data_IF_257397051846
#
_entry.id   IF_257397051846
#
_cell.length_a   1.000
_cell.length_b   1.000
_cell.length_c   1.000
_cell.angle_alpha   90.00
_cell.angle_beta   90.00
_cell.angle_gamma   90.00
#
_symmetry.space_group_name_H-M   'P 1'
#
loop_
_entity.id
_entity.type
_entity.pdbx_description
1 polymer ?
#
# COMPACT_ATOMS: atom_id res chain seq x y z
N UNK A 1 12.33 -50.16 0.23
CA UNK A 1 12.71 -50.29 -1.39
C UNK A 1 14.05 -50.10 -1.54
N UNK A 2 15.16 -51.43 -1.67
CA UNK A 2 16.64 -50.68 -1.54
C UNK A 2 16.61 -50.61 -3.04
N UNK A 3 17.25 -49.18 -2.75
CA UNK A 3 17.56 -48.36 -4.15
C UNK A 3 18.39 -48.76 -5.08
N UNK A 4 19.14 -49.54 -4.52
CA UNK A 4 19.88 -50.63 -5.90
C UNK A 4 19.29 -51.71 -6.76
N UNK A 5 18.05 -51.97 -6.25
CA UNK A 5 16.98 -53.12 -7.39
C UNK A 5 16.86 -51.95 -8.35
N UNK A 6 16.70 -50.57 -8.22
CA UNK A 6 16.42 -49.94 -9.03
C UNK A 6 17.08 -49.93 -10.74
N UNK A 7 16.83 -50.22 -11.75
CA UNK A 7 17.49 -50.20 -13.03
C UNK A 7 17.92 -48.67 -13.02
N UNK A 8 19.20 -48.58 -13.78
CA UNK A 8 19.60 -47.43 -14.04
C UNK A 8 19.52 -46.26 -14.98
N UNK A 9 18.62 -46.49 -15.50
CA UNK A 9 17.83 -45.56 -16.40
C UNK A 9 16.48 -45.15 -15.59
N UNK A 10 15.86 -45.75 -15.25
CA UNK A 10 15.14 -45.39 -13.67
C UNK A 10 15.45 -43.98 -12.78
N UNK A 11 16.60 -44.86 -12.16
CA UNK A 11 17.22 -43.74 -11.00
C UNK A 11 18.18 -42.35 -11.98
N UNK A 12 18.13 -42.48 -13.39
CA UNK A 12 18.81 -41.15 -14.08
C UNK A 12 17.77 -40.42 -14.16
N UNK A 13 16.68 -41.53 -14.33
CA UNK A 13 15.17 -40.50 -14.43
C UNK A 13 14.54 -39.70 -13.27
N UNK A 14 14.37 -40.01 -12.58
CA UNK A 14 14.63 -39.61 -11.07
C UNK A 14 14.94 -38.57 -10.73
N UNK A 15 16.40 -38.56 -11.05
CA UNK A 15 17.45 -37.49 -10.33
C UNK A 15 17.13 -36.49 -11.32
N UNK A 16 17.41 -36.74 -12.47
CA UNK A 16 16.80 -35.54 -13.36
C UNK A 16 15.81 -34.73 -13.27
N UNK A 17 13.85 -35.55 -13.14
CA UNK A 17 13.17 -34.96 -12.79
C UNK A 17 13.18 -34.46 -11.51
N UNK A 18 13.63 -34.79 -10.65
CA UNK A 18 14.01 -34.39 -9.04
C UNK A 18 14.61 -33.16 -9.44
N UNK A 19 16.05 -33.26 -10.06
CA UNK A 19 16.58 -31.69 -9.94
C UNK A 19 15.39 -30.69 -10.78
N UNK A 20 14.82 -30.95 -11.90
CA UNK A 20 14.53 -30.18 -12.54
C UNK A 20 13.53 -29.35 -11.45
N UNK A 21 12.87 -30.58 -10.77
CA UNK A 21 11.53 -30.10 -9.66
C UNK A 21 12.45 -28.88 -8.87
N UNK A 22 13.68 -29.26 -8.08
CA UNK A 22 13.99 -28.25 -7.25
C UNK A 22 14.23 -27.06 -8.07
N UNK A 23 14.78 -26.85 -9.30
CA UNK A 23 15.46 -25.85 -10.13
C UNK A 23 13.96 -24.91 -10.25
N UNK A 24 12.85 -25.64 -10.65
CA UNK A 24 11.12 -24.82 -10.85
C UNK A 24 10.87 -24.45 -9.53
N UNK A 25 10.86 -25.34 -8.46
CA UNK A 25 10.52 -24.34 -7.23
C UNK A 25 11.32 -23.14 -6.46
N UNK A 26 12.73 -23.38 -6.91
CA UNK A 26 13.33 -22.07 -6.80
C UNK A 26 13.59 -21.09 -7.55
N UNK A 27 12.92 -21.41 -8.82
CA UNK A 27 12.99 -20.20 -9.71
C UNK A 27 11.72 -19.21 -9.43
N UNK A 28 10.65 -20.22 -9.17
CA UNK A 28 9.31 -19.95 -8.78
C UNK A 28 9.50 -19.57 -7.48
N UNK A 29 10.04 -19.22 -6.31
CA UNK A 29 10.15 -18.54 -5.28
C UNK A 29 10.80 -17.38 -5.64
N UNK A 30 12.35 -17.32 -5.89
CA UNK A 30 12.99 -16.16 -6.59
C UNK A 30 11.74 -15.35 -7.16
N UNK A 31 11.40 -15.92 -8.34
CA UNK A 31 10.16 -15.03 -8.80
C UNK A 31 8.87 -14.28 -8.22
N UNK A 32 8.88 -15.02 -7.08
CA UNK A 32 7.28 -14.53 -6.33
C UNK A 32 8.07 -13.05 -5.57
N UNK A 33 9.17 -13.54 -4.89
CA UNK A 33 10.15 -12.77 -4.04
C UNK A 33 10.42 -11.04 -4.57
N UNK A 34 10.98 -11.87 -6.04
CA UNK A 34 11.19 -10.54 -6.96
C UNK A 34 10.12 -9.51 -7.44
N UNK A 35 8.78 -10.28 -7.50
CA UNK A 35 7.80 -9.72 -8.16
C UNK A 35 7.03 -8.97 -6.96
N UNK A 36 6.92 -10.04 -5.56
CA UNK A 36 6.17 -8.84 -4.37
C UNK A 36 7.16 -7.35 -4.13
N UNK A 37 8.64 -7.89 -4.28
CA UNK A 37 9.10 -6.53 -3.62
C UNK A 37 8.84 -5.37 -4.90
N UNK A 38 9.11 -5.59 -6.17
CA UNK A 38 8.46 -4.81 -7.04
C UNK A 38 7.68 -3.61 -6.93
N UNK A 39 6.42 -5.19 -6.96
CA UNK A 39 5.13 -4.07 -6.88
C UNK A 39 5.25 -3.36 -5.58
N UNK A 40 5.30 -3.59 -4.33
CA UNK A 40 5.53 -2.74 -3.01
C UNK A 40 6.61 -1.76 -3.22
N UNK A 41 7.61 -1.35 -4.16
CA UNK A 41 8.14 0.02 -4.40
C UNK A 41 7.57 0.73 -5.68
N UNK A 42 7.07 -0.21 -6.24
CA UNK A 42 5.69 1.13 -7.24
C UNK A 42 4.95 1.65 -6.78
N UNK A 43 3.88 0.81 -5.92
CA UNK A 43 2.87 0.99 -5.01
C UNK A 43 3.24 1.79 -3.95
N UNK A 44 4.49 1.79 -3.65
CA UNK A 44 5.22 2.95 -2.56
C UNK A 44 5.33 4.48 -3.31
N UNK A 45 6.10 4.37 -4.31
CA UNK A 45 6.20 5.34 -5.70
C UNK A 45 5.15 6.12 -6.05
N UNK A 46 3.94 5.62 -6.26
CA UNK A 46 2.71 5.90 -6.93
C UNK A 46 1.90 6.57 -5.41
N UNK A 47 1.94 6.07 -4.20
CA UNK A 47 1.53 7.03 -3.27
C UNK A 47 2.20 8.52 -2.85
N UNK A 48 3.28 7.96 -2.99
CA UNK A 48 4.34 9.14 -2.52
C UNK A 48 3.94 10.39 -3.61
N UNK A 49 4.35 10.03 -5.13
CA UNK A 49 3.17 10.88 -6.04
C UNK A 49 1.98 11.45 -5.82
N UNK A 50 1.50 10.95 -5.32
CA UNK A 50 -0.35 11.21 -5.14
C UNK A 50 0.00 12.05 -3.81
N UNK A 51 0.84 11.85 -2.96
CA UNK A 51 0.56 12.07 -1.87
C UNK A 51 0.93 13.93 -1.83
N UNK A 52 2.04 14.25 -2.37
CA UNK A 52 2.71 14.95 -2.94
C UNK A 52 2.20 16.01 -3.70
N UNK A 53 1.55 15.41 -4.99
CA UNK A 53 0.70 16.20 -5.98
C UNK A 53 -0.78 16.80 -5.21
N UNK A 54 -1.08 16.16 -3.93
CA UNK A 54 -1.99 16.55 -3.46
C UNK A 54 -2.00 17.61 -2.45
N UNK A 55 -0.84 17.30 -1.95
CA UNK A 55 -0.36 18.33 -0.66
C UNK A 55 0.22 19.91 -1.34
N UNK A 56 0.01 19.60 -2.58
CA UNK A 56 1.33 20.89 -3.11
C UNK A 56 -0.25 21.64 -3.75
N UNK A 57 -1.93 21.07 -4.39
CA UNK A 57 -2.47 21.76 -4.63
C UNK A 57 -3.24 22.79 -4.07
N UNK A 58 -3.34 23.60 -4.74
CA UNK A 58 -4.12 24.96 -4.39
C UNK A 58 -5.52 24.53 -3.65
N UNK A 59 -5.90 23.08 -3.94
CA UNK A 59 -7.35 22.73 -3.39
C UNK A 59 -7.38 22.63 -1.92
N UNK A 60 -6.06 21.73 -1.44
CA UNK A 60 -5.63 21.29 -0.41
C UNK A 60 -5.27 22.60 0.66
N UNK A 61 -4.20 23.44 -0.12
CA UNK A 61 -3.74 24.53 0.69
C UNK A 61 -4.93 25.46 1.06
N UNK A 62 -5.63 25.63 0.40
CA UNK A 62 -6.90 26.63 0.50
C UNK A 62 -7.65 25.86 1.46
N UNK A 63 -7.87 24.59 1.08
CA UNK A 63 -8.97 23.67 2.61
C UNK A 63 -8.30 24.14 3.92
N UNK A 64 -6.87 23.97 3.57
CA UNK A 64 -5.97 24.24 5.41
C UNK A 64 -6.31 25.34 5.35
N UNK A 65 -5.70 26.40 4.77
CA UNK A 65 -5.51 27.87 5.32
C UNK A 65 -6.85 28.58 5.79
N UNK A 66 -8.48 28.06 5.05
CA UNK A 66 -9.22 28.60 5.21
C UNK A 66 -9.91 28.64 6.23
N UNK A 67 -9.24 27.12 7.64
CA UNK A 67 -9.77 26.74 8.72
C UNK A 67 -11.02 27.12 8.60
N UNK A 68 -12.19 26.81 7.93
CA UNK A 68 -13.55 26.76 7.78
C UNK A 68 -13.61 25.15 8.04
N UNK A 69 -13.96 24.70 9.25
CA UNK A 69 -14.16 23.36 9.80
C UNK A 69 -15.15 22.97 9.43
N UNK A 70 -16.48 23.59 9.31
CA UNK A 70 -17.75 23.58 8.82
C UNK A 70 -17.66 22.83 7.32
N UNK A 71 -17.07 23.93 6.38
CA UNK A 71 -16.67 23.70 5.38
C UNK A 71 -16.11 22.83 4.65
N UNK A 72 -15.43 22.22 5.52
CA UNK A 72 -14.22 21.49 5.26
C UNK A 72 -14.89 19.59 5.74
N UNK A 73 -15.85 19.55 6.32
CA UNK A 73 -16.99 18.67 6.75
C UNK A 73 -17.98 18.20 5.88
N UNK A 74 -18.45 19.60 4.57
CA UNK A 74 -18.97 19.20 4.08
C UNK A 74 -19.34 17.92 3.18
N UNK A 75 -20.08 17.57 3.01
CA UNK A 75 -20.62 16.36 2.12
C UNK A 75 -19.55 16.15 0.79
N UNK A 76 -19.59 17.45 -0.03
CA UNK A 76 -19.12 17.75 -1.13
C UNK A 76 -17.42 17.27 -1.20
N UNK A 77 -16.76 18.08 -0.17
CA UNK A 77 -15.25 17.70 0.14
C UNK A 77 -15.24 16.11 0.07
N UNK A 78 -16.02 15.77 0.79
CA UNK A 78 -15.52 14.64 1.57
C UNK A 78 -15.56 13.09 0.20
N UNK A 79 -16.95 13.62 -0.37
CA UNK A 79 -16.83 12.76 -1.53
C UNK A 79 -16.34 12.88 -2.59
N UNK A 80 -16.19 14.18 -2.71
CA UNK A 80 -14.28 14.66 -4.29
C UNK A 80 -13.45 13.44 -3.58
N UNK A 81 -12.45 13.67 -2.48
CA UNK A 81 -11.48 12.76 -1.88
C UNK A 81 -11.73 11.48 -1.38
N UNK A 82 -13.38 10.98 -1.50
CA UNK A 82 -13.44 9.49 -1.89
C UNK A 82 -13.59 8.76 -3.62
N UNK A 83 -14.21 9.51 -4.20
CA UNK A 83 -13.82 9.18 -5.68
C UNK A 83 -12.72 9.49 -6.39
N UNK A 84 -11.70 10.29 -6.09
CA UNK A 84 -10.15 10.59 -6.32
C UNK A 84 -9.68 9.27 -5.77
N UNK A 85 -10.01 8.84 -4.58
CA UNK A 85 -9.33 7.21 -3.94
C UNK A 85 -9.99 6.37 -5.18
N UNK A 86 -11.17 6.34 -5.54
CA UNK A 86 -11.37 5.06 -6.28
C UNK A 86 -10.66 5.33 -7.70
N UNK A 87 -10.66 6.49 -8.09
CA UNK A 87 -10.11 6.89 -9.56
C UNK A 87 -8.87 6.25 -9.66
N UNK A 88 -7.78 7.27 -8.42
CA UNK A 88 -6.55 6.16 -8.40
C UNK A 88 -6.20 5.14 -8.09
N UNK A 89 -7.32 4.36 -7.80
CA UNK A 89 -6.88 2.85 -6.46
C UNK A 89 -6.38 2.66 -5.32
N UNK A 90 -5.96 3.98 -4.58
CA UNK A 90 -6.05 3.86 -3.70
C UNK A 90 -6.62 3.33 -2.82
N UNK A 91 -6.05 2.55 -1.21
CA UNK A 91 -6.97 2.27 -0.10
C UNK A 91 -7.62 2.75 0.70
N UNK A 92 -6.86 4.49 0.81
CA UNK A 92 -6.93 5.76 1.33
C UNK A 92 -6.27 7.29 1.28
N UNK A 93 -7.31 8.20 1.34
CA UNK A 93 -6.57 9.26 1.35
C UNK A 93 -7.24 9.89 2.63
N UNK A 94 -6.08 10.31 3.11
CA UNK A 94 -6.17 11.01 4.55
C UNK A 94 -5.58 12.69 4.68
N UNK A 95 -6.47 13.64 4.71
CA UNK A 95 -6.02 14.96 4.79
C UNK A 95 -5.39 15.51 6.26
N UNK A 96 -4.82 16.26 6.85
CA UNK A 96 -4.75 16.22 8.13
C UNK A 96 -4.20 17.85 8.22
N UNK A 97 -4.15 18.52 9.44
CA UNK A 97 -3.56 20.24 9.47
C UNK A 97 -2.58 19.36 10.19
N UNK A 98 -1.95 20.81 10.64
CA UNK A 98 -0.52 21.29 11.45
C UNK A 98 -0.61 20.69 12.78
N UNK A 99 -1.87 20.44 13.47
CA UNK A 99 -2.17 19.88 14.73
C UNK A 99 -2.28 18.46 14.70
N UNK A 100 -2.36 17.57 13.16
CA UNK A 100 -2.68 16.19 13.21
C UNK A 100 -3.95 15.58 13.06
N UNK A 101 -4.69 17.10 13.04
CA UNK A 101 -6.44 16.38 12.80
C UNK A 101 -6.71 16.40 11.77
N UNK A 102 -7.19 15.00 11.50
CA UNK A 102 -8.04 14.21 10.21
C UNK A 102 -8.92 15.68 9.70
N UNK A 103 -9.04 16.38 8.34
CA UNK A 103 -9.93 16.85 7.64
C UNK A 103 -10.25 16.11 6.25
N UNK A 104 -9.98 15.28 6.27
CA UNK A 104 -10.21 14.53 5.20
C UNK A 104 -10.35 12.53 5.21
N UNK A 105 -11.11 12.37 5.67
CA UNK A 105 -10.81 10.95 5.85
C UNK A 105 -11.93 9.73 4.59
N UNK A 106 -11.81 8.59 4.02
CA UNK A 106 -13.22 7.88 3.91
C UNK A 106 -14.06 7.61 4.59
N UNK A 107 -14.12 7.75 6.14
CA UNK A 107 -15.20 7.71 6.95
C UNK A 107 -15.71 8.64 8.40
N UNK A 108 -16.54 9.14 7.77
CA UNK A 108 -17.21 10.34 8.51
C UNK A 108 -16.81 10.32 10.24
N UNK A 109 -16.90 9.41 10.70
CA UNK A 109 -17.01 9.12 12.48
C UNK A 109 -15.31 9.34 13.07
N UNK A 110 -14.42 9.53 12.16
CA UNK A 110 -12.91 9.96 12.32
C UNK A 110 -12.56 11.04 11.55
N UNK A 111 -13.29 11.88 10.79
CA UNK A 111 -12.90 13.11 10.80
C UNK A 111 -12.66 14.22 12.60
N UNK A 112 -12.12 14.94 12.31
CA UNK A 112 -11.77 15.63 13.47
C UNK A 112 -11.33 15.21 14.77
N UNK A 113 -10.50 13.75 14.33
CA UNK A 113 -9.85 12.71 15.51
C UNK A 113 -8.85 13.41 15.05
N UNK A 114 -7.43 13.08 16.05
CA UNK A 114 -5.96 13.29 16.27
C UNK A 114 -5.95 11.79 14.75
N UNK A 115 -4.71 11.59 13.89
CA UNK A 115 -3.93 11.11 12.79
C UNK A 115 -3.87 10.10 13.69
N UNK A 116 -3.79 8.52 13.17
CA UNK A 116 -3.24 7.54 14.45
C UNK A 116 -1.72 7.10 12.98
N UNK A 117 -0.52 7.46 13.58
CA UNK A 117 0.70 6.59 12.74
C UNK A 117 1.78 7.26 13.47
N UNK A 118 3.03 6.84 13.34
CA UNK A 118 4.24 7.14 13.71
C UNK A 118 4.86 8.16 13.61
N UNK A 119 4.43 8.55 11.87
CA UNK A 119 5.07 9.14 11.23
C UNK A 119 4.71 10.78 11.93
N UNK A 120 3.98 11.34 12.37
CA UNK A 120 3.25 12.87 12.92
C UNK A 120 4.32 13.03 13.98
N UNK A 121 4.91 14.07 13.80
CA UNK A 121 6.06 14.56 15.51
C UNK A 121 5.28 15.37 16.13
N UNK A 122 3.84 15.08 16.32
CA UNK A 122 2.93 15.06 17.35
C UNK A 122 1.74 14.61 17.86
N UNK A 123 2.32 12.80 18.29
CA UNK A 123 1.75 11.88 19.02
C UNK A 123 2.48 12.13 20.20
N UNK A 124 1.34 12.25 21.55
CA UNK A 124 1.62 11.22 22.61
C UNK A 124 0.86 9.99 22.14
N UNK A 125 2.09 8.73 22.29
CA UNK A 125 1.75 7.49 22.70
C UNK A 125 0.36 6.96 23.36
N UNK A 126 -0.69 6.45 22.98
CA UNK A 126 -1.38 5.88 23.44
C UNK A 126 -1.72 4.58 22.39
#
# INVERSE_FOLDING_TARGET
MKWRQISFRKRMLIIMTLSGLIELLILSAAGFAYIKHSQEKEIGLKALGVASFLAKSDAVVNLIETRDFRAMNSADVQDRYRKLTEMIGAAFIVIGDDEGVRLVHPVDHRLGKPMKGGDNALMPII
#
